data_IF_057089976362
#
_entry.id   IF_057089976362
#
_cell.length_a   1.000
_cell.length_b   1.000
_cell.length_c   1.000
_cell.angle_alpha   90.00
_cell.angle_beta   90.00
_cell.angle_gamma   90.00
#
_symmetry.space_group_name_H-M   'P 1'
#
loop_
_entity.id
_entity.type
_entity.pdbx_description
1 polymer ?
#
# COMPACT_ATOMS: atom_id res chain seq x y z
N UNK A 1 4.86 26.29 -20.43
CA UNK A 1 5.57 26.54 -20.32
C UNK A 1 6.43 26.89 -21.32
N UNK A 2 7.25 27.89 -21.33
CA UNK A 2 7.40 28.44 -22.74
C UNK A 2 8.57 28.13 -23.11
N UNK A 3 8.96 28.06 -24.44
CA UNK A 3 10.04 27.22 -25.27
C UNK A 3 11.11 27.90 -24.89
N UNK A 4 11.64 29.00 -24.78
CA UNK A 4 12.75 29.38 -23.86
C UNK A 4 12.92 29.03 -21.99
N UNK A 5 12.44 28.29 -21.53
CA UNK A 5 12.03 27.71 -20.71
C UNK A 5 12.29 26.17 -20.62
N UNK A 6 11.90 25.94 -21.43
CA UNK A 6 12.61 24.09 -21.90
C UNK A 6 13.47 24.09 -22.62
N UNK A 7 14.26 25.10 -23.36
CA UNK A 7 15.86 25.28 -23.77
C UNK A 7 16.59 24.84 -22.55
N UNK A 8 16.33 26.30 -21.53
CA UNK A 8 17.16 25.94 -20.43
C UNK A 8 16.97 24.85 -19.31
N UNK A 9 16.02 24.69 -19.57
CA UNK A 9 15.77 22.81 -18.67
C UNK A 9 16.15 21.84 -19.04
N UNK A 10 16.46 22.10 -20.38
CA UNK A 10 17.57 21.02 -21.62
C UNK A 10 18.69 20.97 -21.85
N UNK A 11 19.42 22.60 -21.63
CA UNK A 11 20.47 22.50 -21.34
C UNK A 11 21.27 21.98 -19.76
N UNK A 12 20.62 22.50 -18.77
CA UNK A 12 20.50 22.30 -17.51
C UNK A 12 20.46 20.45 -17.11
N UNK A 13 19.65 19.56 -17.71
CA UNK A 13 19.65 18.00 -17.75
C UNK A 13 20.74 17.56 -18.73
N UNK A 14 21.44 18.18 -19.79
CA UNK A 14 22.22 17.91 -20.57
C UNK A 14 23.84 17.63 -20.10
N UNK A 15 24.34 18.62 -19.19
CA UNK A 15 24.70 19.01 -18.50
C UNK A 15 25.56 17.09 -17.63
N UNK A 16 24.19 17.15 -16.74
CA UNK A 16 24.17 15.99 -15.66
C UNK A 16 24.21 14.55 -17.45
N UNK A 17 23.47 14.92 -17.67
CA UNK A 17 23.51 13.41 -18.85
C UNK A 17 25.36 13.00 -19.50
N UNK A 18 25.75 14.24 -20.11
CA UNK A 18 26.84 13.76 -20.23
C UNK A 18 27.98 13.25 -19.39
N UNK A 19 28.07 14.33 -18.17
CA UNK A 19 28.44 13.12 -16.88
C UNK A 19 28.04 11.80 -16.78
N UNK A 20 26.70 11.45 -16.71
CA UNK A 20 26.65 10.18 -16.27
C UNK A 20 27.15 9.11 -17.45
N UNK A 21 27.01 9.72 -18.72
CA UNK A 21 27.14 9.11 -19.86
C UNK A 21 28.59 8.59 -20.50
N UNK A 22 29.89 9.89 -19.99
CA UNK A 22 30.76 10.06 -20.79
C UNK A 22 30.64 9.96 -22.11
N UNK A 23 29.83 10.87 -22.77
CA UNK A 23 29.61 10.89 -24.11
C UNK A 23 30.04 12.15 -24.28
N UNK A 24 30.40 12.46 -25.87
CA UNK A 24 31.07 13.33 -26.85
C UNK A 24 29.67 14.50 -26.53
N UNK A 25 30.70 15.66 -26.27
CA UNK A 25 29.85 16.80 -25.99
C UNK A 25 28.60 17.09 -27.40
N UNK A 26 28.99 16.81 -28.55
CA UNK A 26 27.95 16.44 -29.55
C UNK A 26 26.98 15.69 -29.90
N UNK A 27 27.38 14.76 -28.83
CA UNK A 27 26.08 13.63 -28.63
C UNK A 27 24.21 14.68 -28.32
N UNK A 28 23.79 14.03 -29.30
CA UNK A 28 22.50 14.58 -29.50
C UNK A 28 21.53 14.50 -27.57
N UNK A 29 20.98 15.70 -27.44
CA UNK A 29 20.65 15.29 -25.98
C UNK A 29 19.27 14.09 -25.92
N UNK A 30 18.58 13.89 -26.80
CA UNK A 30 17.71 12.83 -26.79
C UNK A 30 18.06 11.83 -26.86
N UNK A 31 19.41 11.39 -27.58
CA UNK A 31 19.90 9.87 -27.47
C UNK A 31 20.65 9.64 -25.93
N UNK A 32 20.85 10.71 -25.24
CA UNK A 32 21.30 10.90 -24.02
C UNK A 32 20.15 10.12 -23.60
N UNK A 33 19.38 11.08 -22.73
CA UNK A 33 18.19 10.63 -22.36
C UNK A 33 17.68 8.98 -22.69
N UNK A 34 17.13 8.60 -23.45
CA UNK A 34 16.99 7.37 -24.30
C UNK A 34 17.81 6.74 -23.79
N UNK A 35 19.36 6.12 -23.68
CA UNK A 35 20.65 5.75 -23.13
C UNK A 35 20.32 5.72 -21.50
N UNK A 36 20.39 6.68 -21.14
CA UNK A 36 19.99 6.56 -19.63
C UNK A 36 18.36 6.17 -19.13
N UNK A 37 17.65 6.59 -19.87
CA UNK A 37 16.59 5.89 -19.29
C UNK A 37 15.69 7.01 -18.48
N UNK A 38 16.36 8.98 -18.65
CA UNK A 38 15.97 9.38 -17.98
C UNK A 38 14.59 10.31 -18.87
N UNK A 39 14.10 10.59 -17.93
CA UNK A 39 12.71 11.57 -18.50
C UNK A 39 13.21 13.14 -18.93
N UNK A 40 12.79 14.06 -19.39
CA UNK A 40 13.10 15.31 -19.84
C UNK A 40 12.19 15.94 -18.22
N UNK A 41 13.20 17.14 -18.21
CA UNK A 41 13.36 17.56 -16.35
C UNK A 41 11.35 18.79 -17.26
N UNK A 42 11.36 19.10 -17.72
CA UNK A 42 9.76 19.69 -18.40
C UNK A 42 8.99 18.73 -17.93
N UNK A 43 8.67 17.39 -18.42
CA UNK A 43 7.86 16.50 -18.23
C UNK A 43 7.77 16.45 -16.68
N UNK A 44 8.37 15.93 -16.03
CA UNK A 44 8.57 15.54 -14.60
C UNK A 44 8.03 16.63 -13.87
N UNK A 45 8.57 17.60 -14.07
CA UNK A 45 8.31 19.39 -13.38
C UNK A 45 6.76 19.65 -13.77
N UNK A 46 5.98 18.71 -14.72
CA UNK A 46 4.68 18.82 -14.82
C UNK A 46 4.02 17.66 -14.38
N UNK A 47 4.29 16.58 -14.28
CA UNK A 47 4.56 15.82 -13.33
C UNK A 47 3.90 15.95 -11.80
N UNK A 48 4.85 16.27 -11.33
CA UNK A 48 5.00 17.05 -9.72
C UNK A 48 3.97 18.18 -10.16
N UNK A 49 4.09 18.80 -10.51
CA UNK A 49 2.50 19.95 -10.44
C UNK A 49 1.57 19.67 -10.58
N UNK A 50 1.18 18.22 -11.30
CA UNK A 50 -0.38 17.26 -11.06
C UNK A 50 -0.55 16.83 -10.18
N UNK A 51 1.00 16.04 -9.08
CA UNK A 51 0.79 15.67 -8.56
C UNK A 51 0.34 16.09 -7.17
N UNK A 52 1.09 17.81 -7.35
CA UNK A 52 0.87 18.71 -6.00
C UNK A 52 -0.26 19.08 -6.12
N UNK A 53 -1.25 19.20 -7.11
CA UNK A 53 -2.38 19.98 -7.23
C UNK A 53 -3.26 18.41 -6.61
N UNK A 54 -3.27 17.65 -6.85
CA UNK A 54 -3.85 16.48 -6.83
C UNK A 54 -4.17 15.71 -5.52
N UNK A 55 -2.85 15.61 -5.14
CA UNK A 55 -1.98 14.82 -3.80
C UNK A 55 -2.48 16.03 -2.64
N UNK A 56 -1.96 16.78 -2.62
CA UNK A 56 -1.65 17.58 -1.80
C UNK A 56 -3.05 18.83 -1.68
N UNK A 57 -3.15 19.60 -2.62
CA UNK A 57 -3.67 20.76 -2.82
C UNK A 57 -5.35 20.19 -3.02
N UNK A 58 -5.34 18.38 -3.04
CA UNK A 58 -6.68 18.09 -3.52
C UNK A 58 -7.95 19.01 -4.59
N UNK A 59 -7.31 18.76 -5.52
CA UNK A 59 -7.68 20.07 -6.73
C UNK A 59 -7.03 19.23 -7.80
N UNK A 60 -8.77 19.06 -8.62
CA UNK A 60 -8.95 17.93 -9.67
C UNK A 60 -7.63 18.85 -10.94
N UNK A 61 -6.96 18.15 -11.56
CA UNK A 61 -6.19 18.40 -12.83
C UNK A 61 -6.46 17.68 -13.81
N UNK A 62 -5.81 18.22 -15.03
CA UNK A 62 -5.95 17.78 -16.35
C UNK A 62 -4.62 17.94 -16.97
N UNK A 63 -4.31 16.76 -17.50
CA UNK A 63 -3.60 15.94 -18.49
C UNK A 63 -3.23 15.67 -19.52
N UNK A 64 -4.05 16.36 -21.06
CA UNK A 64 -4.02 16.08 -22.18
C UNK A 64 -5.59 15.78 -22.25
N UNK A 65 -6.32 14.23 -22.42
CA UNK A 65 -7.22 14.07 -22.19
C UNK A 65 -8.06 13.18 -20.45
N UNK A 66 -6.86 13.29 -20.08
CA UNK A 66 -7.10 12.16 -18.68
C UNK A 66 -7.16 13.04 -17.76
N UNK A 67 -8.18 13.48 -16.57
CA UNK A 67 -8.56 14.23 -15.62
C UNK A 67 -8.16 13.54 -14.58
N UNK A 68 -7.45 13.82 -13.73
CA UNK A 68 -7.23 13.15 -12.50
C UNK A 68 -7.93 14.14 -11.23
N UNK A 69 -8.63 13.04 -10.50
CA UNK A 69 -9.73 13.64 -9.44
C UNK A 69 -9.12 12.98 -8.21
N UNK A 70 -8.78 14.12 -6.75
CA UNK A 70 -8.27 14.02 -5.49
C UNK A 70 -9.31 12.44 -5.24
N UNK A 71 -10.64 12.40 -5.63
CA UNK A 71 -10.68 11.58 -4.70
C UNK A 71 -10.44 10.27 -5.19
N UNK A 72 -10.09 9.54 -5.97
CA UNK A 72 -9.48 8.89 -6.66
C UNK A 72 -8.06 8.05 -6.11
N UNK A 73 -7.25 9.46 -4.70
CA UNK A 73 -6.25 8.79 -4.50
C UNK A 73 -6.41 9.15 -2.93
N UNK A 74 -5.68 7.74 -2.45
CA UNK A 74 -5.90 8.32 -1.03
C UNK A 74 -5.06 9.64 -0.60
N UNK A 75 -6.37 10.46 0.93
CA UNK A 75 -5.36 11.15 1.39
C UNK A 75 -4.74 11.11 2.85
N UNK A 76 -3.31 11.72 2.78
CA UNK A 76 -2.98 11.27 3.92
C UNK A 76 -3.00 12.36 5.60
N UNK A 77 -3.87 11.97 6.76
CA UNK A 77 -4.26 11.87 7.64
C UNK A 77 -3.04 12.56 8.78
N UNK A 78 -3.38 14.08 8.56
CA UNK A 78 -2.82 14.80 9.60
C UNK A 78 -3.06 14.80 11.01
N UNK A 79 -2.10 14.84 12.26
CA UNK A 79 -2.23 15.05 13.55
C UNK A 79 -2.48 13.35 13.73
N UNK A 80 -2.36 13.58 14.99
CA UNK A 80 -3.01 12.35 16.23
C UNK A 80 -4.05 12.52 16.16
N UNK A 81 -4.65 11.05 15.85
CA UNK A 81 -5.90 10.52 15.68
C UNK A 81 -6.12 9.69 17.25
N UNK A 82 -5.56 9.02 17.89
CA UNK A 82 -5.32 8.48 19.13
C UNK A 82 -4.82 8.76 20.17
N UNK A 83 -4.48 9.27 21.25
CA UNK A 83 -4.04 9.87 22.31
C UNK A 83 -3.09 9.23 22.63
N UNK A 84 -1.97 9.54 23.24
CA UNK A 84 -1.02 7.61 22.87
C UNK A 84 -1.22 6.69 24.37
N UNK A 85 -1.81 7.30 25.30
CA UNK A 85 -2.43 6.54 26.69
C UNK A 85 -3.61 5.72 25.92
N UNK A 86 -4.13 5.95 25.06
CA UNK A 86 -5.17 5.15 24.95
C UNK A 86 -4.76 4.27 23.53
N UNK A 87 -3.87 4.36 22.91
CA UNK A 87 -3.23 2.99 22.10
C UNK A 87 -2.60 1.99 23.05
N UNK A 88 -3.81 1.19 22.93
CA UNK A 88 -3.68 -0.14 23.45
C UNK A 88 -3.21 -1.09 23.05
N UNK A 89 -2.93 -1.08 21.53
CA UNK A 89 -2.97 -2.15 20.13
C UNK A 89 -1.82 -3.36 20.61
N UNK A 90 -0.94 -2.70 21.17
CA UNK A 90 0.43 -3.70 21.85
C UNK A 90 -0.68 -5.41 22.35
N UNK A 91 -1.42 -5.02 23.11
CA UNK A 91 -2.12 -5.92 23.53
C UNK A 91 -2.61 -6.73 22.25
N UNK A 92 -3.03 -6.43 21.19
CA UNK A 92 -4.00 -7.25 20.15
C UNK A 92 -2.91 -7.75 18.99
N UNK A 93 -2.05 -6.86 18.95
CA UNK A 93 -0.92 -7.86 18.10
C UNK A 93 0.34 -8.32 18.22
N UNK A 94 0.49 -9.25 17.89
CA UNK A 94 1.74 -9.80 17.91
C UNK A 94 2.85 -10.83 17.12
N UNK A 95 3.98 -10.65 17.49
CA UNK A 95 4.80 -11.13 16.07
C UNK A 95 5.69 -12.01 16.33
N UNK A 96 5.06 -13.27 17.40
CA UNK A 96 5.47 -14.26 17.87
C UNK A 96 5.11 -15.39 16.77
N UNK A 97 5.97 -16.14 16.38
CA UNK A 97 5.60 -17.50 15.72
C UNK A 97 5.28 -18.76 16.48
N UNK A 98 4.06 -18.58 17.25
CA UNK A 98 3.12 -19.62 17.83
C UNK A 98 1.74 -19.74 17.34
N UNK A 99 2.51 -20.14 15.91
CA UNK A 99 1.00 -20.74 15.10
C UNK A 99 1.11 -22.06 15.47
N UNK A 100 -0.28 -22.62 15.98
CA UNK A 100 -0.67 -23.55 16.37
C UNK A 100 -2.25 -24.12 15.50
N UNK A 101 -2.36 -24.98 14.96
CA UNK A 101 -3.83 -25.50 14.51
C UNK A 101 -4.37 -25.88 15.36
N UNK A 102 -5.02 -25.34 15.83
CA UNK A 102 -6.21 -25.46 17.28
C UNK A 102 -7.61 -26.36 16.22
N UNK A 103 -8.10 -26.22 14.80
CA UNK A 103 -9.12 -26.20 14.64
C UNK A 103 -9.93 -25.03 14.73
N UNK A 104 -9.74 -24.07 15.81
CA UNK A 104 -10.84 -22.66 16.33
C UNK A 104 -10.83 -22.01 15.01
N UNK A 105 -11.63 -21.35 14.94
CA UNK A 105 -12.30 -20.33 13.78
C UNK A 105 -10.91 -19.30 13.34
N UNK A 106 -10.01 -19.25 12.41
CA UNK A 106 -9.20 -18.30 12.40
C UNK A 106 -9.20 -17.64 10.51
N UNK A 107 -8.66 -16.37 10.81
CA UNK A 107 -8.56 -15.70 9.16
C UNK A 107 -7.37 -15.44 8.80
N UNK A 108 -7.52 -15.77 7.46
CA UNK A 108 -5.88 -15.18 6.91
C UNK A 108 -6.06 -14.32 5.65
N UNK A 109 -4.88 -13.56 5.74
CA UNK A 109 -5.59 -12.48 5.01
C UNK A 109 -4.18 -11.79 3.67
N UNK A 110 -4.55 -12.22 2.80
CA UNK A 110 -3.49 -11.95 1.69
C UNK A 110 -3.76 -10.47 0.85
N UNK A 111 -2.45 -9.95 0.45
CA UNK A 111 -2.35 -9.32 -0.34
C UNK A 111 -1.40 -9.20 -1.70
N UNK A 112 -1.98 -9.29 -2.92
CA UNK A 112 -1.10 -9.70 -4.00
C UNK A 112 -1.05 -8.71 -4.90
N UNK A 113 0.13 -8.51 -6.01
CA UNK A 113 0.78 -7.84 -6.88
C UNK A 113 0.80 -8.41 -8.01
N UNK A 114 0.24 -8.57 -9.42
CA UNK A 114 0.82 -8.74 -10.24
C UNK A 114 0.87 -8.07 -11.63
N UNK A 115 1.35 -8.33 -12.46
CA UNK A 115 1.48 -7.57 -13.68
C UNK A 115 0.01 -7.54 -14.66
N UNK A 116 -0.71 -8.41 -14.18
CA UNK A 116 -2.37 -8.33 -14.50
C UNK A 116 -2.76 -6.94 -13.39
N UNK A 117 -2.68 -7.26 -12.41
CA UNK A 117 -3.17 -5.51 -11.28
C UNK A 117 -2.67 -6.20 -9.90
N UNK A 118 -3.15 -5.49 -9.11
CA UNK A 118 -3.64 -5.64 -7.32
C UNK A 118 -4.69 -6.25 -7.21
N UNK A 119 -4.41 -7.42 -5.93
CA UNK A 119 -5.70 -7.81 -5.08
C UNK A 119 -5.40 -7.89 -3.68
N UNK A 120 -6.44 -7.98 -3.14
CA UNK A 120 -6.65 -8.23 -1.33
C UNK A 120 -7.54 -9.29 -1.78
N UNK A 121 -7.14 -10.31 -0.38
CA UNK A 121 -8.47 -11.55 -0.14
C UNK A 121 -8.31 -11.61 1.58
N UNK A 122 -8.94 -12.51 2.32
CA UNK A 122 -9.20 -13.04 3.19
C UNK A 122 -9.71 -14.42 2.82
N UNK A 123 -9.38 -15.35 4.10
CA UNK A 123 -10.26 -16.79 3.57
C UNK A 123 -10.26 -17.23 5.53
N UNK A 124 -11.37 -17.53 5.38
CA UNK A 124 -11.93 -17.87 6.68
C UNK A 124 -11.98 -19.41 7.17
N UNK A 125 -11.18 -20.08 7.92
CA UNK A 125 -10.79 -21.33 8.42
C UNK A 125 -11.31 -21.83 9.77
N UNK A 126 -12.13 -23.17 9.75
CA UNK A 126 -12.77 -23.15 11.14
C UNK A 126 -12.90 -24.44 11.27
N UNK A 127 -12.18 -25.65 11.88
CA UNK A 127 -12.28 -27.09 11.85
C UNK A 127 -11.42 -27.80 10.28
N UNK A 128 -10.22 -27.11 10.19
CA UNK A 128 -9.45 -27.61 9.17
C UNK A 128 -10.17 -27.23 7.44
N UNK A 129 -11.12 -27.04 7.80
CA UNK A 129 -12.19 -26.33 6.37
C UNK A 129 -12.36 -24.70 6.11
N UNK A 130 -11.97 -24.33 4.93
CA UNK A 130 -12.45 -22.91 4.87
C UNK A 130 -13.92 -22.98 4.56
N UNK A 131 -14.41 -22.36 5.29
CA UNK A 131 -16.08 -22.13 5.58
C UNK A 131 -16.33 -20.33 4.85
N UNK A 132 -15.55 -19.66 4.34
CA UNK A 132 -16.07 -18.77 3.43
C UNK A 132 -14.54 -17.70 3.32
N UNK A 133 -14.74 -16.92 2.02
CA UNK A 133 -13.41 -16.33 1.46
C UNK A 133 -14.17 -15.06 0.71
N UNK A 134 -13.10 -13.87 0.61
CA UNK A 134 -13.46 -12.57 -0.24
C UNK A 134 -12.23 -12.23 -1.01
N UNK A 135 -12.39 -11.94 -1.99
CA UNK A 135 -11.57 -11.41 -2.79
C UNK A 135 -11.83 -9.28 -3.08
N UNK A 136 -10.93 -9.09 -3.08
CA UNK A 136 -10.95 -7.79 -3.52
C UNK A 136 -10.22 -7.12 -4.59
N UNK A 137 -10.63 -6.60 -6.04
CA UNK A 137 -10.04 -6.13 -6.82
C UNK A 137 -9.46 -4.60 -6.86
N UNK A 138 -8.33 -4.32 -6.60
CA UNK A 138 -7.74 -2.87 -6.65
C UNK A 138 -7.29 -2.15 -7.57
N UNK A 139 -7.01 -1.13 -7.82
CA UNK A 139 -6.59 -0.45 -9.16
C UNK A 139 -4.94 -1.13 -9.35
N UNK A 140 -4.65 -1.19 -10.66
CA UNK A 140 -3.21 -1.35 -10.93
C UNK A 140 -2.07 -1.00 -10.13
N UNK A 141 -2.52 0.08 -10.40
CA UNK A 141 -1.38 1.61 -9.42
C UNK A 141 -1.36 1.33 -8.33
N UNK A 142 -2.35 0.50 -7.55
CA UNK A 142 -1.89 0.33 -6.33
C UNK A 142 -0.64 -0.49 -5.58
N UNK A 143 -0.42 -0.58 -4.54
CA UNK A 143 0.77 -1.62 -4.18
C UNK A 143 0.00 -2.51 -3.20
N UNK A 144 1.38 -3.74 -3.13
CA UNK A 144 0.77 -4.22 -2.35
C UNK A 144 0.89 -4.46 -0.52
N UNK A 145 1.48 -3.53 -0.70
CA UNK A 145 1.07 -2.80 0.96
C UNK A 145 -0.90 -2.01 1.47
N UNK A 146 -1.09 -1.72 0.22
CA UNK A 146 -1.99 -1.19 0.05
C UNK A 146 -2.95 -2.22 0.26
N UNK A 147 -2.95 -3.43 -0.93
CA UNK A 147 -3.95 -4.35 -0.87
C UNK A 147 -4.26 -5.32 0.51
N UNK A 148 -2.89 -5.46 1.31
CA UNK A 148 -2.48 -6.03 2.58
C UNK A 148 -3.23 -5.30 3.75
N UNK A 149 -3.05 -4.23 4.02
CA UNK A 149 -3.95 -3.71 4.51
C UNK A 149 -5.44 -3.66 4.50
N UNK A 150 -6.31 -3.36 3.32
CA UNK A 150 -7.31 -3.56 2.43
C UNK A 150 -7.40 -5.31 3.03
N UNK A 151 -7.11 -6.14 2.91
CA UNK A 151 -7.27 -7.60 3.48
C UNK A 151 -7.64 -7.51 4.86
N UNK A 152 -6.57 -7.01 5.55
CA UNK A 152 -6.86 -6.82 7.44
C UNK A 152 -8.11 -6.04 7.32
N UNK A 153 -8.08 -5.04 6.90
CA UNK A 153 -9.73 -4.15 7.24
C UNK A 153 -10.86 -4.91 6.96
N UNK A 154 -11.08 -5.32 5.61
CA UNK A 154 -11.75 -6.51 5.16
C UNK A 154 -12.13 -7.45 6.37
N UNK A 155 -10.99 -8.10 6.56
CA UNK A 155 -11.25 -9.36 7.65
C UNK A 155 -11.72 -9.07 9.03
N UNK A 156 -11.44 -7.71 9.25
CA UNK A 156 -11.83 -7.33 10.36
C UNK A 156 -12.96 -7.08 10.56
N UNK A 157 -13.60 -6.38 9.45
CA UNK A 157 -15.19 -6.21 9.42
C UNK A 157 -15.85 -7.53 9.17
N UNK A 158 -15.54 -8.43 8.62
CA UNK A 158 -16.41 -9.52 8.58
C UNK A 158 -16.73 -10.53 9.80
N UNK A 159 -15.89 -9.60 11.11
CA UNK A 159 -15.88 -10.23 12.39
C UNK A 159 -17.32 -9.61 13.22
N UNK A 160 -18.00 -10.27 12.66
CA UNK A 160 -19.48 -10.09 13.56
C UNK A 160 -19.56 -10.39 15.15
N UNK A 161 -18.93 -11.22 15.26
CA UNK A 161 -18.94 -12.42 16.78
C UNK A 161 -18.07 -11.66 17.94
N UNK A 162 -18.48 -11.35 19.36
CA UNK A 162 -18.29 -10.96 20.38
C UNK A 162 -16.93 -12.25 20.96
N UNK A 163 -16.69 -13.24 20.08
CA UNK A 163 -15.63 -14.11 20.39
C UNK A 163 -14.34 -13.58 20.02
N UNK A 164 -13.25 -14.44 21.12
CA UNK A 164 -11.80 -14.04 20.95
C UNK A 164 -11.35 -14.61 19.06
N UNK A 165 -11.06 -13.99 18.46
CA UNK A 165 -10.60 -14.26 17.29
C UNK A 165 -9.49 -13.88 16.58
N UNK A 166 -9.02 -14.74 15.57
CA UNK A 166 -7.17 -14.54 15.71
C UNK A 166 -7.24 -13.94 13.97
N UNK A 167 -6.64 -13.00 13.27
CA UNK A 167 -6.54 -12.62 11.98
C UNK A 167 -5.15 -12.72 11.98
N UNK A 168 -4.60 -13.36 11.35
CA UNK A 168 -2.72 -14.25 10.64
C UNK A 168 -2.99 -13.34 9.50
N UNK A 169 -1.58 -12.63 9.22
CA UNK A 169 -1.03 -12.07 8.33
C UNK A 169 0.47 -12.44 8.08
N UNK A 170 0.96 -12.47 6.84
CA UNK A 170 2.75 -12.53 6.94
C UNK A 170 2.91 -11.24 6.83
N UNK A 171 2.47 -10.64 6.66
CA UNK A 171 2.63 -8.45 5.79
C UNK A 171 3.39 -8.15 7.26
N UNK A 172 4.64 -8.48 7.60
CA UNK A 172 5.25 -7.38 8.31
C UNK A 172 4.92 -5.85 8.56
N UNK A 173 5.22 -5.62 7.49
CA UNK A 173 4.93 -4.28 7.34
C UNK A 173 3.42 -3.47 7.32
N UNK A 174 2.47 -3.97 7.43
CA UNK A 174 1.08 -3.88 7.94
C UNK A 174 1.16 -3.80 9.49
N UNK A 175 1.49 -4.93 9.87
CA UNK A 175 1.51 -5.04 11.66
C UNK A 175 2.13 -3.95 11.95
N UNK A 176 3.60 -3.58 11.25
CA UNK A 176 4.47 -2.15 11.78
C UNK A 176 3.69 -1.03 11.93
N UNK A 177 2.87 -1.01 10.46
CA UNK A 177 2.19 0.41 10.22
C UNK A 177 1.28 0.38 11.45
N UNK A 178 -0.02 -0.37 11.31
CA UNK A 178 -1.13 -0.48 12.46
C UNK A 178 -0.73 -0.54 13.67
N UNK A 179 0.82 -0.32 14.12
CA UNK A 179 1.06 -0.60 15.28
C UNK A 179 1.95 1.46 15.39
N UNK A 180 1.87 1.32 14.69
CA UNK A 180 2.12 2.70 14.32
C UNK A 180 1.61 4.31 14.69
N UNK A 181 1.35 4.90 15.71
CA UNK A 181 -0.01 5.80 16.26
C UNK A 181 0.12 7.44 15.48
N UNK A 182 1.31 7.79 15.01
CA UNK A 182 1.63 8.38 14.17
C UNK A 182 1.37 8.36 12.68
N UNK A 183 0.91 7.21 12.11
CA UNK A 183 0.87 6.48 10.76
C UNK A 183 -0.29 7.75 10.57
N UNK A 184 0.08 8.50 8.96
CA UNK A 184 -0.35 9.17 8.06
C UNK A 184 -1.95 8.41 6.54
N UNK A 185 -1.55 7.17 7.45
CA UNK A 185 -2.77 6.56 6.39
C UNK A 185 -4.04 5.97 6.56
N UNK A 186 -4.87 6.73 5.77
CA UNK A 186 -6.25 7.04 6.53
C UNK A 186 -7.16 5.51 6.80
N UNK A 187 -6.73 4.08 6.21
CA UNK A 187 -7.10 3.06 6.22
C UNK A 187 -6.26 2.17 7.54
N UNK A 188 -4.78 2.54 7.76
CA UNK A 188 -4.26 2.46 9.02
C UNK A 188 -5.07 2.75 10.14
N UNK A 189 -5.30 4.08 9.91
CA UNK A 189 -6.17 4.74 11.00
C UNK A 189 -7.24 4.12 11.72
N UNK A 190 -8.36 3.71 10.31
CA UNK A 190 -9.40 3.32 10.28
C UNK A 190 -8.97 1.50 10.75
N UNK A 191 -8.01 1.16 10.90
CA UNK A 191 -8.17 -0.24 11.13
C UNK A 191 -7.69 -0.26 13.01
N UNK A 192 -7.22 0.85 13.37
CA UNK A 192 -6.61 1.22 14.65
C UNK A 192 -7.96 1.55 15.18
N UNK A 193 -8.38 2.20 14.56
CA UNK A 193 -9.85 2.66 15.64
C UNK A 193 -11.20 1.38 15.79
N UNK A 194 -10.99 0.57 14.57
CA UNK A 194 -11.82 -1.12 14.90
C UNK A 194 -10.79 -2.02 15.89
N UNK A 195 -9.83 -2.04 15.83
CA UNK A 195 -9.40 -2.88 16.90
C UNK A 195 -9.63 -2.48 18.31
N UNK A 196 -9.25 -0.96 18.33
CA UNK A 196 -9.46 -0.41 19.68
C UNK A 196 -10.71 -1.08 19.76
N UNK A 197 -12.03 -0.72 19.32
CA UNK A 197 -13.15 -0.91 19.00
C UNK A 197 -13.84 -2.44 19.39
N UNK A 198 -13.05 -3.54 18.59
CA UNK A 198 -13.02 -5.18 18.80
C UNK A 198 -12.04 -5.35 19.80
N UNK A 199 -11.22 -5.36 21.13
CA UNK A 199 -10.72 -6.02 21.58
C UNK A 199 -10.66 -7.83 21.45
N UNK A 200 -11.32 -8.35 21.66
CA UNK A 200 -11.57 -9.43 20.89
C UNK A 200 -10.79 -10.19 19.71
N UNK A 201 -10.46 -9.07 18.96
CA UNK A 201 -9.95 -9.69 17.57
C UNK A 201 -8.21 -9.50 18.05
N UNK A 202 -7.61 -10.15 17.42
CA UNK A 202 -6.03 -10.38 17.92
C UNK A 202 -5.35 -10.63 16.63
N UNK A 203 -4.48 -9.74 16.42
CA UNK A 203 -3.99 -9.25 15.05
C UNK A 203 -2.73 -10.56 15.40
N UNK A 204 -2.05 -11.32 14.57
CA UNK A 204 -0.77 -12.18 14.33
C UNK A 204 0.32 -12.11 13.55
N UNK A 205 1.07 -12.13 13.60
CA UNK A 205 2.37 -12.61 12.60
C UNK A 205 2.34 -13.76 12.03
N UNK A 206 2.39 -14.20 10.66
CA UNK A 206 2.87 -15.90 10.42
C UNK A 206 4.26 -15.62 9.57
N UNK A 207 4.98 -16.47 9.26
CA UNK A 207 5.64 -16.78 8.46
C UNK A 207 5.34 -17.12 6.48
N UNK A 208 5.49 -16.27 6.11
CA UNK A 208 4.55 -16.90 4.48
C UNK A 208 5.06 -17.99 3.99
N UNK A 209 4.80 -18.53 3.50
CA UNK A 209 4.84 -20.17 2.61
C UNK A 209 5.31 -21.43 3.60
N UNK A 210 5.27 -21.53 4.51
CA UNK A 210 5.42 -22.42 5.61
C UNK A 210 4.39 -23.40 5.78
N UNK A 211 3.84 -24.10 4.90
CA UNK A 211 2.80 -24.76 5.21
C UNK A 211 1.09 -25.11 5.86
N UNK A 212 1.16 -23.35 5.66
CA UNK A 212 -0.01 -23.18 6.48
C UNK A 212 -1.45 -23.05 5.52
N UNK A 213 -2.29 -24.25 5.83
CA UNK A 213 -3.41 -24.15 4.80
C UNK A 213 -4.24 -23.13 4.57
N UNK A 214 -4.38 -22.25 5.45
CA UNK A 214 -5.00 -20.87 5.32
C UNK A 214 -4.42 -20.23 5.23
N UNK A 215 -3.17 -20.08 4.96
CA UNK A 215 -2.05 -18.94 3.90
C UNK A 215 -2.12 -19.18 2.76
N UNK A 216 -1.94 -20.28 2.61
CA UNK A 216 -1.52 -20.83 1.15
C UNK A 216 -2.94 -20.91 0.39
N UNK A 217 -4.05 -20.98 1.29
CA UNK A 217 -5.23 -21.01 0.53
C UNK A 217 -5.76 -19.53 0.43
N UNK A 218 -5.29 -18.71 0.77
CA UNK A 218 -5.44 -17.09 0.40
C UNK A 218 -4.07 -16.61 -0.18
N UNK A 219 -3.03 -17.13 -0.33
CA UNK A 219 -2.04 -16.64 -2.02
C UNK A 219 -2.85 -17.28 -3.03
N UNK A 220 -3.67 -18.23 -2.85
CA UNK A 220 -4.33 -18.66 -4.14
C UNK A 220 -5.23 -17.59 -4.59
N UNK A 221 -5.83 -17.19 -3.60
CA UNK A 221 -7.23 -16.40 -4.28
C UNK A 221 -6.62 -14.53 -4.75
#
# INVERSE_FOLDING_TARGET
>A
MTSRLQEKLDSIQRLFLLHITGAYRTTPTSALKVVTGLQPLHLQIQQEEIYARVARARSSSNFFIVVFSPTDYESKSSGIHIHPHNFLLHNQISFEENHRDSGAKAIYTEGFKTDEGTGSAYCILENYGIIASWQGKLDNSNSVFQAEILAIKMAIEATALHRPIKIWTDSLSSLMAILNPKSQDSMVREIQTLLLSHKHIHLRWLKAHVGYLGNEFADQL
#
